data_IF_039184040548
#
_entry.id   IF_039184040548
#
_cell.length_a   1.000
_cell.length_b   1.000
_cell.length_c   1.000
_cell.angle_alpha   90.00
_cell.angle_beta   90.00
_cell.angle_gamma   90.00
#
_symmetry.space_group_name_H-M   'P 1'
#
loop_
_entity.id
_entity.type
_entity.pdbx_description
1 polymer ?
#
# COMPACT_ATOMS: atom_id res chain seq x y z
N UNK A 1 -7.04 4.47 0.18
CA UNK A 1 -7.28 5.34 1.29
C UNK A 1 -8.61 5.88 0.61
N UNK A 2 -9.61 6.24 2.01
CA UNK A 2 -10.51 7.38 1.89
C UNK A 2 -10.31 8.49 2.79
N UNK A 3 -10.46 9.60 2.17
CA UNK A 3 -10.47 10.79 3.05
C UNK A 3 -10.91 11.11 4.34
N UNK A 4 -12.20 10.26 4.68
CA UNK A 4 -13.23 9.62 5.64
C UNK A 4 -12.21 9.65 6.58
N UNK A 5 -11.60 8.79 7.01
CA UNK A 5 -10.57 8.30 7.23
C UNK A 5 -9.01 8.87 7.57
N UNK A 6 -9.21 9.66 6.85
CA UNK A 6 -7.64 10.58 7.39
C UNK A 6 -7.66 11.30 8.17
N UNK A 7 -6.40 10.90 9.23
CA UNK A 7 -6.38 11.43 10.66
C UNK A 7 -7.01 10.34 11.59
N UNK A 8 -7.18 9.11 11.01
CA UNK A 8 -7.42 7.72 12.46
C UNK A 8 -6.19 7.27 12.84
N UNK A 9 -6.71 6.54 14.21
CA UNK A 9 -5.90 5.71 14.91
C UNK A 9 -4.60 5.01 13.44
N UNK A 10 -5.46 4.42 12.76
CA UNK A 10 -4.84 3.12 11.76
C UNK A 10 -3.48 4.27 10.92
N UNK A 11 -3.39 5.40 10.85
CA UNK A 11 -2.75 6.17 9.95
C UNK A 11 -1.63 6.39 11.04
N UNK A 12 -1.69 6.67 12.09
CA UNK A 12 -0.53 7.01 13.19
C UNK A 12 0.05 5.71 13.22
N UNK A 13 -0.83 4.58 12.98
CA UNK A 13 0.13 3.24 13.47
C UNK A 13 1.26 2.84 12.07
N UNK A 14 0.42 2.64 11.11
CA UNK A 14 1.09 2.95 10.21
C UNK A 14 2.24 3.42 9.75
N UNK A 15 2.10 4.96 10.53
CA UNK A 15 3.62 5.78 10.66
C UNK A 15 4.89 5.50 11.62
N UNK A 16 4.10 5.09 12.59
CA UNK A 16 4.85 4.51 13.64
C UNK A 16 5.47 2.65 13.30
N UNK A 17 5.34 2.02 12.67
CA UNK A 17 5.66 0.87 11.81
C UNK A 17 6.54 1.37 10.89
N UNK A 18 6.29 1.87 10.07
CA UNK A 18 7.40 2.72 9.21
C UNK A 18 8.46 3.23 9.50
N UNK A 19 8.61 4.05 10.11
CA UNK A 19 9.55 4.34 11.18
C UNK A 19 10.40 3.34 11.87
N UNK A 20 9.55 2.24 12.78
CA UNK A 20 10.62 1.20 13.15
C UNK A 20 10.93 0.59 11.91
N UNK A 21 10.85 0.18 10.96
CA UNK A 21 11.43 -0.31 9.79
C UNK A 21 12.10 0.77 9.42
N UNK A 22 12.28 2.40 9.04
CA UNK A 22 13.07 2.86 8.46
C UNK A 22 14.64 2.77 9.78
N UNK A 23 14.11 2.78 11.22
CA UNK A 23 14.87 3.21 11.97
C UNK A 23 16.03 2.00 11.74
N UNK A 24 15.37 0.94 11.64
CA UNK A 24 15.89 -0.41 11.95
C UNK A 24 16.94 -0.96 10.48
N UNK A 25 16.53 -0.16 9.50
CA UNK A 25 17.54 -0.25 8.17
C UNK A 25 16.86 -1.35 7.32
N UNK A 26 15.84 -1.94 7.77
CA UNK A 26 15.02 -3.47 6.66
C UNK A 26 14.12 -2.47 5.81
N UNK A 27 13.76 -1.25 5.41
CA UNK A 27 13.56 -0.36 4.66
C UNK A 27 14.44 1.17 4.18
N UNK A 28 14.15 1.23 2.99
CA UNK A 28 14.82 2.64 3.03
C UNK A 28 14.49 3.20 1.67
N UNK A 29 14.73 4.46 1.32
CA UNK A 29 14.40 5.60 0.83
C UNK A 29 12.70 4.87 0.17
N UNK A 30 12.11 5.01 0.79
CA UNK A 30 10.46 4.81 0.58
C UNK A 30 9.48 5.33 0.05
N UNK A 31 9.06 5.20 -1.05
CA UNK A 31 7.91 5.79 -1.18
C UNK A 31 6.46 5.14 -0.96
N UNK A 32 5.38 6.46 -0.36
CA UNK A 32 4.29 5.85 -0.64
C UNK A 32 2.94 6.00 -1.21
N UNK A 33 2.30 5.01 -1.87
CA UNK A 33 0.86 5.51 -2.91
C UNK A 33 -0.06 4.91 -1.69
N UNK A 34 -1.02 6.09 -1.19
CA UNK A 34 -2.26 6.25 -0.63
C UNK A 34 -3.61 5.59 -1.43
N UNK A 35 -3.80 5.52 -2.11
CA UNK A 35 -4.17 4.62 -3.52
C UNK A 35 -5.88 5.29 -3.17
N UNK A 36 -5.75 6.36 -3.32
CA UNK A 36 -6.74 7.55 -2.95
C UNK A 36 -7.99 7.08 -3.92
N UNK A 37 -9.24 6.45 -3.12
CA UNK A 37 -10.64 6.17 -3.49
C UNK A 37 -11.44 6.78 -3.42
N UNK A 38 -11.01 8.12 -3.12
CA UNK A 38 -12.38 9.53 -3.27
C UNK A 38 -12.80 9.80 -4.33
N UNK A 39 -14.28 10.44 -4.75
CA UNK A 39 -14.77 10.80 -6.02
C UNK A 39 -13.45 11.93 -7.03
N UNK A 40 -13.37 12.92 -5.80
CA UNK A 40 -12.55 13.79 -6.13
C UNK A 40 -11.05 13.52 -5.76
N UNK A 41 -9.85 13.94 -6.38
CA UNK A 41 -8.41 14.36 -5.98
C UNK A 41 -8.16 14.82 -4.25
N UNK A 42 -7.49 14.23 -3.31
CA UNK A 42 -7.06 14.89 -1.86
C UNK A 42 -6.41 16.38 -2.24
N UNK A 43 -6.75 17.47 -1.54
CA UNK A 43 -5.93 18.42 -1.57
C UNK A 43 -5.08 18.67 -1.23
N UNK A 44 -4.11 19.57 -0.83
CA UNK A 44 -2.64 19.39 -0.91
C UNK A 44 -2.22 19.11 0.97
N UNK A 45 -3.62 19.66 1.99
CA UNK A 45 -3.37 19.78 2.84
C UNK A 45 -3.84 18.77 3.45
N UNK A 46 -4.65 17.67 2.84
CA UNK A 46 -5.19 16.17 3.03
C UNK A 46 -3.63 15.71 3.04
N UNK A 47 -2.81 15.41 1.73
CA UNK A 47 -1.86 15.12 1.54
C UNK A 47 -0.74 15.30 2.35
N UNK A 48 -0.43 17.10 3.18
CA UNK A 48 0.83 16.92 3.89
C UNK A 48 0.14 16.36 5.44
N UNK A 49 -1.94 16.57 5.83
CA UNK A 49 -1.65 16.01 7.19
C UNK A 49 -0.98 14.59 6.95
N UNK A 50 -2.08 13.72 5.91
CA UNK A 50 -1.72 12.65 5.74
C UNK A 50 0.08 12.26 5.84
N UNK A 51 1.10 12.87 5.08
CA UNK A 51 2.69 13.25 5.14
C UNK A 51 2.77 12.45 6.36
N UNK A 52 2.32 13.58 7.58
CA UNK A 52 2.78 13.79 8.68
C UNK A 52 2.87 13.26 9.69
N UNK A 53 0.87 12.04 9.31
CA UNK A 53 0.62 11.06 9.99
C UNK A 53 1.16 10.17 9.90
N UNK A 54 2.34 9.97 8.64
CA UNK A 54 3.08 8.42 8.58
C UNK A 54 4.11 9.06 8.67
N UNK A 55 4.50 10.13 9.47
CA UNK A 55 5.90 10.64 9.75
C UNK A 55 6.87 10.61 8.95
N UNK A 56 6.93 11.17 7.32
CA UNK A 56 7.56 10.85 6.55
C UNK A 56 8.18 12.30 6.43
N UNK A 57 9.56 12.47 6.64
CA UNK A 57 10.39 13.74 6.57
C UNK A 57 10.71 14.14 5.22
N UNK A 58 11.31 12.78 4.37
CA UNK A 58 12.11 13.45 3.11
C UNK A 58 11.25 12.15 1.88
N UNK A 59 10.21 11.20 2.32
CA UNK A 59 9.80 10.57 1.36
C UNK A 59 8.62 10.91 0.59
N UNK A 60 8.85 10.62 -0.74
CA UNK A 60 7.60 11.12 -1.45
C UNK A 60 6.49 10.04 -1.53
N UNK A 61 5.40 10.48 -1.19
CA UNK A 61 4.06 10.27 -1.61
C UNK A 61 4.11 10.21 -3.25
N UNK A 62 3.65 9.68 -3.64
CA UNK A 62 3.11 8.76 -5.01
C UNK A 62 1.92 9.95 -5.42
N UNK A 63 1.92 11.02 -5.78
CA UNK A 63 0.82 12.01 -6.21
C UNK A 63 0.11 11.42 -7.21
N UNK A 64 -0.85 11.35 -8.38
CA UNK A 64 -1.33 11.40 -9.92
C UNK A 64 -1.82 12.22 -9.51
N UNK A 65 -2.47 12.98 -11.06
CA UNK A 65 -2.70 14.37 -11.46
C UNK A 65 -3.82 13.89 -11.65
N UNK A 66 -4.74 13.30 -11.42
CA UNK A 66 -6.24 12.88 -11.71
C UNK A 66 -6.53 11.78 -10.49
N UNK A 67 -7.87 11.72 -10.22
CA UNK A 67 -8.47 10.68 -9.54
C UNK A 67 -8.22 9.54 -9.68
N UNK A 68 -7.65 8.64 -8.90
CA UNK A 68 -6.56 7.51 -9.50
C UNK A 68 -7.50 6.01 -9.88
N UNK A 69 -8.94 5.98 -9.89
CA UNK A 69 -9.58 5.47 -10.59
C UNK A 69 -10.54 5.67 -12.10
N UNK A 70 -10.19 6.95 -12.21
CA UNK A 70 -11.17 6.96 -13.73
C UNK A 70 -9.98 6.81 -14.65
N UNK A 71 -8.49 5.89 -14.79
CA UNK A 71 -7.81 5.87 -15.53
C UNK A 71 -7.36 4.07 -15.94
N UNK A 72 -6.18 4.00 -16.37
CA UNK A 72 -5.97 2.56 -16.50
C UNK A 72 -5.40 2.20 -15.25
N UNK A 73 -5.77 0.89 -14.80
CA UNK A 73 -4.39 0.52 -13.60
C UNK A 73 -3.28 0.36 -13.89
N UNK A 74 -2.76 -0.04 -15.22
CA UNK A 74 -1.39 -0.48 -15.53
C UNK A 74 -0.80 1.04 -16.03
N UNK A 75 -0.92 1.89 -16.10
CA UNK A 75 -0.76 3.41 -15.80
C UNK A 75 -0.30 3.86 -14.60
N UNK A 76 -1.54 3.41 -13.46
CA UNK A 76 -1.64 3.86 -12.33
C UNK A 76 -0.23 3.48 -11.53
N UNK A 77 0.02 1.73 -11.83
CA UNK A 77 0.97 1.24 -11.11
C UNK A 77 2.28 1.14 -11.87
N UNK A 78 2.23 1.49 -13.01
CA UNK A 78 3.30 2.24 -14.05
C UNK A 78 4.07 3.26 -13.61
N UNK A 79 3.09 4.38 -12.57
CA UNK A 79 4.10 5.39 -12.25
C UNK A 79 4.65 5.00 -10.91
N UNK A 80 4.44 4.17 -10.32
CA UNK A 80 4.80 4.14 -9.31
C UNK A 80 6.59 3.49 -9.27
N UNK A 81 7.34 4.26 -8.90
CA UNK A 81 8.46 4.05 -8.93
C UNK A 81 9.86 2.68 -8.57
N UNK A 82 10.50 1.69 -9.27
CA UNK A 82 11.03 0.99 -9.45
C UNK A 82 12.50 0.62 -8.49
N UNK A 83 13.32 1.44 -8.19
CA UNK A 83 14.62 1.77 -7.41
C UNK A 83 14.01 1.74 -5.77
N UNK A 84 13.26 2.04 -5.22
CA UNK A 84 12.73 2.26 -4.43
C UNK A 84 11.69 1.40 -3.45
N UNK A 85 11.86 1.14 -2.25
CA UNK A 85 10.95 0.10 -1.34
C UNK A 85 9.05 1.04 -1.50
N UNK A 86 8.55 0.63 -1.25
CA UNK A 86 7.15 1.13 -1.57
C UNK A 86 6.07 0.58 -0.34
N UNK A 87 5.47 1.49 0.07
CA UNK A 87 3.50 1.15 0.79
C UNK A 87 2.52 1.55 0.00
N UNK A 88 1.59 0.33 0.10
CA UNK A 88 0.60 0.77 -0.66
C UNK A 88 -0.84 0.96 0.39
N UNK A 89 -1.37 2.11 0.32
CA UNK A 89 -2.24 2.05 1.50
C UNK A 89 -4.03 1.95 0.86
N UNK A 90 -4.23 0.98 -0.01
CA UNK A 90 -5.60 0.34 -0.16
C UNK A 90 -6.38 0.65 0.16
N UNK A 91 -7.78 1.61 0.56
CA UNK A 91 -8.98 1.30 1.19
C UNK A 91 -9.17 0.15 1.67
N UNK A 92 -8.74 -1.18 1.28
CA UNK A 92 -9.55 -2.34 1.49
C UNK A 92 -8.56 -3.47 1.53
N UNK A 93 -7.19 -2.97 1.43
CA UNK A 93 -6.37 -4.39 1.24
C UNK A 93 -6.39 -5.07 -0.15
N UNK A 94 -5.72 -6.52 0.01
CA UNK A 94 -5.31 -7.51 -1.13
C UNK A 94 -6.59 -7.92 -1.61
N UNK A 95 -6.78 -7.86 -3.06
CA UNK A 95 -8.19 -9.21 -3.35
C UNK A 95 -7.62 -10.42 -3.33
N UNK A 96 -8.32 -11.61 -2.37
CA UNK A 96 -8.54 -12.83 -2.45
C UNK A 96 -8.77 -13.29 -3.37
N UNK A 97 -10.37 -12.51 -4.39
CA UNK A 97 -10.76 -13.25 -5.25
C UNK A 97 -11.62 -12.38 -6.39
N UNK A 98 -12.44 -11.73 -6.94
CA UNK A 98 -11.96 -10.97 -7.98
C UNK A 98 -11.87 -9.40 -7.60
N UNK A 99 -12.34 -9.31 -6.14
CA UNK A 99 -12.41 -7.70 -5.54
C UNK A 99 -12.82 -6.57 -6.12
N UNK A 100 -13.28 -5.56 -6.14
CA UNK A 100 -13.43 -4.13 -6.36
C UNK A 100 -12.30 -3.47 -6.44
N UNK A 101 -12.12 -2.43 -7.16
CA UNK A 101 -11.54 -1.75 -7.75
C UNK A 101 -10.43 -0.48 -6.03
N UNK A 102 -10.93 -0.77 -5.16
CA UNK A 102 -10.78 -0.29 -3.89
C UNK A 102 -8.88 -1.27 -3.65
N UNK A 103 -9.13 -2.86 -3.90
CA UNK A 103 -8.26 -3.60 -3.66
C UNK A 103 -7.24 -3.24 -4.66
N UNK A 104 -5.74 -4.05 -3.72
CA UNK A 104 -4.71 -4.20 -4.76
C UNK A 104 -5.04 -5.72 -5.12
N UNK A 105 -4.80 -5.90 -7.00
CA UNK A 105 -4.54 -7.36 -7.13
C UNK A 105 -2.86 -8.06 -7.00
N UNK A 106 -2.89 -9.66 -6.91
CA UNK A 106 -2.13 -10.35 -6.72
C UNK A 106 -1.10 -10.14 -8.13
N UNK A 107 -1.74 -9.90 -9.14
CA UNK A 107 -1.00 -9.48 -10.56
C UNK A 107 -0.39 -8.14 -10.94
N UNK A 108 -0.86 -7.34 -9.84
CA UNK A 108 -0.79 -5.83 -9.87
C UNK A 108 0.90 -5.88 -8.58
N UNK A 109 0.73 -6.32 -7.61
CA UNK A 109 1.66 -6.68 -7.01
C UNK A 109 2.93 -7.17 -7.49
N UNK A 110 2.77 -8.59 -8.42
CA UNK A 110 3.56 -9.28 -9.20
C UNK A 110 4.31 -8.05 -10.44
N UNK A 111 3.87 -7.00 -10.77
CA UNK A 111 4.46 -5.95 -11.73
C UNK A 111 4.76 -5.35 -10.92
N UNK A 112 4.74 -4.88 -9.96
CA UNK A 112 5.53 -3.65 -9.09
C UNK A 112 6.79 -4.73 -8.49
N UNK A 113 6.58 -6.42 -8.14
CA UNK A 113 7.83 -6.80 -7.41
C UNK A 113 8.74 -7.09 -8.49
N UNK A 114 8.24 -7.10 -9.92
CA UNK A 114 9.27 -7.55 -11.08
C UNK A 114 10.44 -7.39 -10.62
N UNK A 115 11.64 -8.35 -10.97
CA UNK A 115 13.09 -7.61 -11.22
C UNK A 115 13.64 -6.56 -10.15
N UNK A 116 13.07 -6.62 -8.67
CA UNK A 116 13.85 -5.87 -8.21
C UNK A 116 14.08 -6.55 -6.69
N UNK A 117 14.91 -5.91 -5.91
CA UNK A 117 15.22 -6.69 -4.37
C UNK A 117 14.52 -5.67 -3.76
N UNK A 118 13.35 -5.02 -3.45
CA UNK A 118 13.06 -4.29 -3.18
C UNK A 118 11.57 -4.52 -1.94
N UNK A 119 11.77 -4.05 -1.08
CA UNK A 119 10.50 -4.26 -0.33
C UNK A 119 9.24 -3.50 -0.59
N UNK A 120 8.27 -4.56 -0.80
CA UNK A 120 6.56 -3.87 -1.12
C UNK A 120 5.69 -4.13 0.03
N UNK A 121 5.44 -3.06 1.02
CA UNK A 121 4.34 -3.01 1.97
C UNK A 121 3.19 -2.71 1.48
N UNK A 122 2.16 -3.34 2.28
CA UNK A 122 0.64 -3.37 1.95
C UNK A 122 0.02 -3.36 3.03
N UNK A 123 -0.69 -2.09 3.45
CA UNK A 123 -1.77 -2.04 4.25
C UNK A 123 -3.12 -3.47 3.88
N UNK A 124 -3.16 -3.71 4.98
CA UNK A 124 -4.08 -5.20 5.02
C UNK A 124 -5.58 -4.36 6.00
N UNK A 125 -6.74 -3.95 5.42
CA UNK A 125 -8.27 -3.65 6.75
C UNK A 125 -8.29 -4.59 7.13
N UNK A 126 -9.14 -5.54 7.99
CA UNK A 126 -9.47 -5.91 8.79
C UNK A 126 -10.84 -6.20 8.32
N UNK A 127 -11.35 -7.13 7.50
CA UNK A 127 -12.97 -6.82 6.77
C UNK A 127 -13.55 -8.31 7.34
N UNK A 128 -15.13 -7.97 7.23
CA UNK A 128 -15.20 -9.71 7.85
C UNK A 128 -14.65 -10.84 8.01
N UNK A 129 -15.04 -11.76 8.89
CA UNK A 129 -14.53 -12.92 9.18
C UNK A 129 -12.70 -12.73 9.56
N UNK A 130 -12.43 -14.22 9.90
CA UNK A 130 -10.83 -14.50 10.02
C UNK A 130 -9.65 -13.53 9.64
N UNK A 131 -9.17 -12.73 10.05
CA UNK A 131 -8.57 -11.98 9.66
C UNK A 131 -6.67 -12.48 8.88
N UNK A 132 -6.73 -13.44 10.30
CA UNK A 132 -5.12 -14.39 9.96
C UNK A 132 -5.58 -15.01 8.70
N UNK A 133 -6.84 -16.39 8.22
CA UNK A 133 -6.83 -16.89 7.53
C UNK A 133 -7.14 -16.11 6.30
N UNK A 134 -7.27 -14.80 5.70
CA UNK A 134 -7.45 -13.97 4.68
C UNK A 134 -5.96 -13.82 4.85
N UNK A 135 -4.87 -13.64 5.64
CA UNK A 135 -3.56 -13.00 5.18
C UNK A 135 -2.67 -14.26 5.07
N UNK A 136 -3.11 -15.64 5.33
CA UNK A 136 -2.61 -17.03 4.80
C UNK A 136 -2.73 -16.63 3.59
N UNK A 137 -4.16 -16.61 3.32
CA UNK A 137 -4.79 -16.80 1.32
C UNK A 137 -4.16 -15.67 0.83
N UNK A 138 -3.71 -14.77 1.22
CA UNK A 138 -2.99 -13.48 0.47
C UNK A 138 -1.59 -14.64 0.23
N UNK A 139 -0.84 -14.67 1.07
CA UNK A 139 0.40 -15.23 1.09
C UNK A 139 0.71 -16.89 0.53
N UNK A 140 -0.13 -17.35 0.45
CA UNK A 140 -0.28 -18.50 -0.68
C UNK A 140 -0.60 -18.54 -2.12
N UNK A 141 -1.23 -17.26 -2.34
CA UNK A 141 -1.44 -16.91 -3.54
C UNK A 141 -0.44 -15.92 -4.49
N UNK A 142 0.30 -15.17 -3.07
CA UNK A 142 1.76 -14.78 -3.72
C UNK A 142 2.68 -15.78 -4.13
N UNK A 143 2.98 -16.74 -3.00
CA UNK A 143 3.48 -17.79 -3.75
C UNK A 143 3.60 -18.27 -4.38
N UNK A 144 2.24 -19.01 -5.12
CA UNK A 144 1.60 -19.50 -5.74
C UNK A 144 1.80 -18.50 -7.25
N UNK A 145 1.56 -17.46 -7.55
CA UNK A 145 1.07 -16.42 -9.04
C UNK A 145 2.47 -15.58 -9.16
N UNK A 146 3.14 -15.26 -8.28
CA UNK A 146 4.26 -14.71 -8.30
C UNK A 146 5.99 -15.15 -7.98
N UNK A 147 6.68 -15.45 -9.01
CA UNK A 147 7.56 -16.97 -8.70
C UNK A 147 8.85 -15.41 -8.16
N UNK A 148 9.67 -15.87 -6.83
CA UNK A 148 10.50 -15.56 -6.40
C UNK A 148 10.17 -14.69 -5.11
N UNK A 149 9.00 -14.58 -4.89
CA UNK A 149 8.61 -13.68 -3.87
C UNK A 149 8.67 -14.09 -2.52
N UNK A 150 9.22 -13.56 -1.49
CA UNK A 150 9.17 -13.93 -0.11
C UNK A 150 8.19 -12.85 0.73
N UNK A 151 6.95 -13.54 1.48
CA UNK A 151 6.29 -12.84 1.79
C UNK A 151 6.11 -13.22 3.63
N UNK A 152 6.17 -11.78 4.23
CA UNK A 152 5.86 -12.26 5.60
C UNK A 152 4.70 -11.17 5.97
N UNK A 153 4.20 -11.39 6.69
CA UNK A 153 2.60 -11.58 7.40
C UNK A 153 3.19 -10.73 8.55
N UNK A 154 2.28 -9.39 9.16
CA UNK A 154 2.27 -8.89 10.56
C UNK A 154 1.62 -8.37 11.26
N UNK A 155 0.95 -8.63 11.86
CA UNK A 155 -0.08 -8.67 12.93
C UNK A 155 -0.20 -7.56 14.15
N UNK A 156 -1.02 -6.49 14.17
CA UNK A 156 -0.79 -5.77 15.70
C UNK A 156 -2.32 -6.22 15.79
N UNK A 157 -2.63 -6.46 16.93
CA UNK A 157 -3.88 -6.55 17.57
C UNK A 157 -4.37 -5.22 18.40
#
# INVERSE_FOLDING_TARGET
MNSKFLGDALDHWKGCLISILLNSRLIRNIAVEPMITDARPWSKDDLETYRRLLRLESTSLICHDQSTFSGSREEYFGAVPKDVDVFLDPDTGIATGTGGRKHVKILELGKLLAKSDRVLMVYQHSARGSFHERLLKIRDRLARDISGVRCTIYECG
#
